data_IF_948172098404
#
_entry.id   IF_948172098404
#
_cell.length_a   1.000
_cell.length_b   1.000
_cell.length_c   1.000
_cell.angle_alpha   90.00
_cell.angle_beta   90.00
_cell.angle_gamma   90.00
#
_symmetry.space_group_name_H-M   'P 1'
#
loop_
_entity.id
_entity.type
_entity.pdbx_description
1 polymer ?
#
# COMPACT_ATOMS: atom_id res chain seq x y z
N UNK A 1 -45.93 55.77 -39.05
CA UNK A 1 -46.47 56.08 -38.03
C UNK A 1 -45.30 56.22 -36.41
N UNK A 2 -44.67 57.10 -36.07
CA UNK A 2 -43.97 57.28 -35.02
C UNK A 2 -44.81 57.15 -33.74
N UNK A 3 -44.04 56.82 -32.56
CA UNK A 3 -43.90 57.03 -31.04
C UNK A 3 -44.00 55.57 -30.51
N UNK A 4 -43.14 55.09 -29.59
CA UNK A 4 -42.03 55.33 -28.53
C UNK A 4 -42.83 55.28 -26.96
N UNK A 5 -42.37 54.28 -25.94
CA UNK A 5 -41.97 54.37 -25.25
C UNK A 5 -41.60 53.54 -23.97
N UNK A 6 -40.49 53.20 -23.14
CA UNK A 6 -40.69 52.33 -22.61
C UNK A 6 -41.23 52.88 -21.12
N UNK A 7 -41.69 51.59 -20.24
CA UNK A 7 -42.45 52.01 -19.08
C UNK A 7 -41.75 50.83 -18.01
N UNK A 8 -40.55 50.23 -17.84
CA UNK A 8 -39.43 50.16 -16.72
C UNK A 8 -40.72 50.58 -15.20
N UNK A 9 -41.49 49.35 -14.46
CA UNK A 9 -41.02 49.76 -13.25
C UNK A 9 -41.90 48.41 -12.37
N UNK A 10 -41.75 47.52 -11.54
CA UNK A 10 -41.72 46.60 -10.62
C UNK A 10 -43.03 45.81 -10.32
N UNK A 11 -42.62 44.40 -10.53
CA UNK A 11 -42.28 43.91 -9.36
C UNK A 11 -41.72 42.53 -9.19
N UNK A 12 -40.54 41.96 -9.17
CA UNK A 12 -40.11 41.48 -7.69
C UNK A 12 -40.49 39.65 -7.04
N UNK A 13 -41.55 39.24 -8.10
CA UNK A 13 -41.96 38.16 -6.89
C UNK A 13 -42.80 36.62 -8.11
N UNK A 14 -41.34 36.52 -9.11
CA UNK A 14 -41.56 35.61 -9.82
C UNK A 14 -39.95 34.47 -9.90
N UNK A 15 -39.29 35.27 -9.02
CA UNK A 15 -37.90 34.81 -9.47
C UNK A 15 -37.46 33.75 -7.56
N UNK A 16 -38.29 33.31 -7.44
CA UNK A 16 -38.69 32.11 -5.74
C UNK A 16 -39.50 31.09 -6.51
N UNK A 17 -39.86 30.77 -7.46
CA UNK A 17 -40.60 29.95 -7.57
C UNK A 17 -40.11 28.71 -9.01
N UNK A 18 -38.58 28.99 -9.39
CA UNK A 18 -37.93 28.10 -10.60
C UNK A 18 -36.86 27.57 -10.20
N UNK A 19 -36.08 27.93 -8.32
CA UNK A 19 -35.05 27.73 -8.48
C UNK A 19 -34.96 26.44 -7.18
N UNK A 20 -36.14 25.91 -7.34
CA UNK A 20 -36.62 24.40 -6.46
C UNK A 20 -36.39 23.18 -6.62
N UNK A 21 -35.95 22.54 -7.74
CA UNK A 21 -36.08 21.74 -8.61
C UNK A 21 -35.02 21.55 -9.50
N UNK A 22 -33.91 21.55 -9.67
CA UNK A 22 -32.29 20.96 -10.13
C UNK A 22 -31.55 20.87 -9.16
N UNK A 23 -32.12 20.44 -7.85
CA UNK A 23 -30.61 19.45 -6.98
C UNK A 23 -30.69 17.85 -6.28
N UNK A 24 -31.93 17.19 -6.86
CA UNK A 24 -32.08 15.74 -6.60
C UNK A 24 -31.36 14.78 -7.79
N UNK A 25 -30.42 15.14 -8.27
CA UNK A 25 -29.88 13.85 -8.96
C UNK A 25 -28.27 13.63 -8.92
N UNK A 26 -28.01 14.11 -7.94
CA UNK A 26 -26.49 13.96 -6.71
C UNK A 26 -26.94 12.59 -5.93
N UNK A 27 -27.05 11.13 -6.58
CA UNK A 27 -26.90 10.22 -5.04
C UNK A 27 -25.77 10.11 -4.45
N UNK A 28 -26.18 10.10 -3.54
CA UNK A 28 -25.23 10.10 -2.19
C UNK A 28 -24.69 8.57 -2.15
N UNK A 29 -23.52 8.48 -3.16
CA UNK A 29 -23.31 6.93 -3.05
C UNK A 29 -22.22 7.76 -1.87
N UNK A 30 -23.26 6.90 -0.71
CA UNK A 30 -22.22 6.34 0.73
C UNK A 30 -21.50 5.11 0.29
N UNK A 31 -20.27 5.03 0.12
CA UNK A 31 -19.15 4.07 0.09
C UNK A 31 -19.28 3.76 1.57
N UNK A 32 -20.22 2.68 1.41
CA UNK A 32 -20.24 1.78 2.51
C UNK A 32 -18.46 1.39 2.96
N UNK A 33 -18.24 1.79 4.09
CA UNK A 33 -16.72 1.42 4.14
C UNK A 33 -16.69 0.44 4.75
N UNK A 34 -16.69 -1.09 4.14
CA UNK A 34 -16.39 -2.33 4.66
C UNK A 34 -15.27 -2.37 5.65
N UNK A 35 -15.96 -2.31 6.45
CA UNK A 35 -14.51 -1.90 7.87
C UNK A 35 -14.27 -3.71 7.57
N UNK A 36 -13.52 -4.40 6.61
CA UNK A 36 -12.57 -5.04 6.70
C UNK A 36 -11.49 -4.32 7.14
N UNK A 37 -10.85 -4.19 8.78
CA UNK A 37 -9.50 -3.31 8.67
C UNK A 37 -8.42 -3.94 7.84
N UNK A 38 -7.80 -3.82 7.03
CA UNK A 38 -6.83 -4.06 6.58
C UNK A 38 -5.67 -3.33 7.44
N UNK A 39 -4.99 -4.65 8.41
CA UNK A 39 -3.92 -4.11 9.01
C UNK A 39 -2.38 -3.35 7.71
N UNK A 40 -2.67 -2.40 7.55
CA UNK A 40 -1.67 -1.49 6.65
C UNK A 40 -0.65 -0.63 7.76
N UNK A 41 -0.04 -1.48 7.95
CA UNK A 41 0.99 -0.65 8.52
C UNK A 41 2.23 -0.20 8.05
N UNK A 42 3.31 0.77 8.90
CA UNK A 42 4.06 1.10 8.22
C UNK A 42 5.66 1.07 9.08
N UNK A 43 6.51 0.86 9.11
CA UNK A 43 7.68 0.85 10.24
C UNK A 43 8.89 1.32 9.08
N UNK A 44 9.72 2.26 9.71
CA UNK A 44 11.36 3.17 9.04
C UNK A 44 12.12 2.41 9.28
N UNK A 45 13.04 2.02 8.21
CA UNK A 45 14.96 1.60 8.86
C UNK A 45 16.08 2.45 7.78
N UNK A 46 16.80 2.54 8.55
CA UNK A 46 18.18 2.96 7.55
C UNK A 46 18.43 1.79 6.97
N UNK A 47 19.24 1.52 5.32
CA UNK A 47 20.31 0.76 5.01
C UNK A 47 21.55 0.50 5.45
N UNK A 48 21.62 1.08 6.61
CA UNK A 48 22.62 0.76 7.85
C UNK A 48 22.40 -0.53 8.58
N UNK A 49 20.67 -0.65 9.06
CA UNK A 49 19.94 -1.37 9.71
C UNK A 49 20.09 -2.34 9.18
N UNK A 50 20.28 -4.07 9.63
CA UNK A 50 20.03 -4.86 8.81
C UNK A 50 19.03 -5.77 9.09
N UNK A 51 18.11 -5.33 10.24
CA UNK A 51 17.07 -6.25 10.20
C UNK A 51 15.54 -5.36 11.11
N UNK A 52 14.39 -5.36 10.77
CA UNK A 52 13.31 -4.55 11.44
C UNK A 52 12.27 -6.09 11.79
N UNK A 53 11.64 -5.77 12.72
CA UNK A 53 10.39 -6.65 12.95
C UNK A 53 9.00 -5.63 13.27
N UNK A 54 8.05 -6.48 12.65
CA UNK A 54 6.17 -6.11 12.84
C UNK A 54 5.36 -7.14 13.33
N UNK A 55 4.47 -6.79 14.31
CA UNK A 55 3.56 -7.59 14.60
C UNK A 55 2.25 -7.41 14.01
N UNK A 56 1.36 -8.38 13.07
CA UNK A 56 0.07 -8.12 12.96
C UNK A 56 -0.77 -8.26 14.08
N UNK A 57 -0.18 -9.22 15.26
CA UNK A 57 -1.28 -9.63 16.31
C UNK A 57 -1.98 -10.05 15.89
N UNK A 58 -2.95 -10.41 16.15
CA UNK A 58 -4.17 -11.53 15.69
C UNK A 58 -4.66 -11.29 14.22
N UNK A 59 -4.53 -12.28 13.32
CA UNK A 59 -4.88 -12.22 11.82
C UNK A 59 -5.91 -13.47 11.77
N UNK A 60 -7.37 -12.77 10.90
CA UNK A 60 -8.48 -13.86 10.66
C UNK A 60 -7.92 -14.34 9.24
N UNK A 61 -8.10 -15.49 8.99
CA UNK A 61 -8.18 -16.07 7.59
C UNK A 61 -9.77 -15.47 6.86
N UNK A 62 -10.43 -15.41 7.57
CA UNK A 62 -11.57 -15.02 6.83
C UNK A 62 -11.65 -13.40 6.42
N UNK A 63 -10.54 -12.16 7.10
CA UNK A 63 -10.37 -11.00 6.73
C UNK A 63 -9.51 -10.79 5.73
N UNK A 64 -8.93 -12.06 4.98
CA UNK A 64 -8.05 -11.89 3.34
C UNK A 64 -7.04 -11.47 3.87
N UNK A 65 -6.07 -10.80 3.05
CA UNK A 65 -4.62 -10.92 3.07
C UNK A 65 -4.06 -9.43 3.86
N UNK A 66 -3.15 -9.47 4.92
CA UNK A 66 -2.94 -8.31 5.25
C UNK A 66 -1.33 -7.33 4.96
N UNK A 67 -1.03 -6.63 5.07
CA UNK A 67 0.19 -5.80 4.58
C UNK A 67 0.84 -4.75 4.96
N UNK A 68 2.12 -4.83 5.36
CA UNK A 68 2.74 -3.65 5.86
C UNK A 68 3.37 -3.36 5.09
N UNK A 69 3.59 -2.06 5.30
CA UNK A 69 5.06 -1.05 4.28
C UNK A 69 6.23 -0.72 4.70
N UNK A 70 7.37 -1.95 4.58
CA UNK A 70 8.66 -1.40 5.29
C UNK A 70 9.22 -0.03 3.93
N UNK A 71 9.31 1.02 5.18
CA UNK A 71 10.57 1.74 4.36
C UNK A 71 11.81 1.76 4.89
N UNK A 72 12.47 1.79 3.96
CA UNK A 72 14.66 1.81 3.80
C UNK A 72 14.40 2.69 3.51
N UNK A 73 15.35 3.63 3.99
CA UNK A 73 16.16 5.03 3.80
C UNK A 73 17.72 4.99 3.57
N UNK A 74 18.10 5.61 2.49
CA UNK A 74 19.61 5.20 2.51
C UNK A 74 20.30 6.40 3.16
N UNK A 75 21.08 6.35 4.15
CA UNK A 75 21.95 7.24 4.53
C UNK A 75 23.04 7.13 5.18
N UNK A 76 23.68 6.54 4.47
CA UNK A 76 25.31 5.68 4.10
C UNK A 76 26.48 6.34 3.55
N UNK A 77 25.95 7.35 3.21
CA UNK A 77 27.03 8.34 2.58
C UNK A 77 27.67 8.21 0.98
N UNK A 78 26.28 7.17 0.50
CA UNK A 78 26.68 6.62 -0.97
C UNK A 78 26.04 5.93 -1.51
N UNK A 79 25.68 5.64 -2.31
CA UNK A 79 24.40 4.25 -3.00
C UNK A 79 24.43 3.15 -2.68
N UNK A 80 23.38 2.48 -2.87
CA UNK A 80 22.81 0.86 -2.68
C UNK A 80 22.59 0.80 -3.68
N UNK A 81 22.79 -0.62 -4.07
CA UNK A 81 22.57 -1.20 -5.30
C UNK A 81 21.68 -2.42 -4.28
N UNK A 82 20.39 -2.81 -4.77
CA UNK A 82 19.59 -4.00 -4.60
C UNK A 82 19.72 -5.12 -5.62
N UNK A 83 20.10 -6.02 -5.21
CA UNK A 83 20.37 -7.19 -5.93
C UNK A 83 19.36 -8.13 -6.22
N UNK A 84 18.00 -8.75 -4.88
CA UNK A 84 17.49 -9.89 -5.25
C UNK A 84 16.62 -9.51 -3.73
N UNK A 85 15.41 -9.88 -4.64
CA UNK A 85 14.32 -9.54 -3.19
C UNK A 85 13.43 -11.25 -3.30
N UNK A 86 13.60 -11.40 -1.42
CA UNK A 86 12.69 -13.14 -1.86
C UNK A 86 12.13 -12.99 -0.41
N UNK A 87 10.90 -13.66 -0.57
CA UNK A 87 10.43 -14.14 0.71
C UNK A 87 10.82 -15.44 1.19
N UNK A 88 10.88 -15.67 2.57
CA UNK A 88 10.59 -17.12 3.27
C UNK A 88 9.45 -18.08 3.15
N UNK A 89 8.28 -17.84 2.20
CA UNK A 89 7.26 -18.71 2.71
C UNK A 89 6.63 -18.01 1.51
N UNK A 90 5.94 -19.32 0.66
CA UNK A 90 5.30 -19.20 -0.28
C UNK A 90 3.89 -18.02 -0.25
N UNK A 91 3.59 -18.02 0.93
CA UNK A 91 2.15 -17.04 1.55
C UNK A 91 2.28 -15.71 1.85
N UNK A 92 3.84 -15.62 1.53
CA UNK A 92 4.51 -14.40 1.66
C UNK A 92 4.97 -13.53 0.21
N UNK A 93 4.30 -12.25 -0.28
CA UNK A 93 4.71 -11.58 -1.20
C UNK A 93 5.48 -10.19 -0.92
N UNK A 94 6.18 -9.54 -1.52
CA UNK A 94 7.21 -8.40 -1.53
C UNK A 94 7.24 -7.55 -2.94
N UNK A 95 6.47 -6.43 -2.81
CA UNK A 95 6.90 -5.49 -4.30
C UNK A 95 7.92 -4.82 -3.41
N UNK A 96 8.62 -4.02 -4.22
CA UNK A 96 9.45 -2.64 -4.09
C UNK A 96 8.59 -1.04 -4.65
N UNK A 97 8.74 -0.43 -3.97
CA UNK A 97 8.44 0.58 -4.81
C UNK A 97 9.23 1.95 -4.71
N UNK A 98 9.80 1.96 -5.77
CA UNK A 98 11.24 3.06 -6.23
C UNK A 98 10.90 4.29 -5.72
N UNK A 99 11.93 5.45 -5.89
CA UNK A 99 11.74 6.83 -5.60
C UNK A 99 11.30 7.65 -6.79
N UNK A 100 11.60 7.06 -8.22
CA UNK A 100 10.74 7.39 -9.15
C UNK A 100 9.24 6.81 -9.57
N UNK A 101 8.49 6.21 -8.37
CA UNK A 101 7.36 6.06 -8.35
C UNK A 101 7.01 4.19 -9.39
N UNK A 102 8.24 3.47 -9.96
CA UNK A 102 8.04 2.18 -10.61
C UNK A 102 8.01 1.03 -9.37
N UNK A 103 6.96 0.69 -9.79
CA UNK A 103 6.41 -1.04 -8.65
C UNK A 103 7.25 -2.04 -9.65
N UNK A 104 8.37 -3.09 -8.79
CA UNK A 104 8.52 -3.95 -9.17
C UNK A 104 8.07 -5.32 -8.57
N UNK A 105 8.05 -6.41 -9.14
CA UNK A 105 7.33 -7.30 -8.07
C UNK A 105 6.03 -7.59 -8.42
N UNK A 106 5.56 -9.08 -7.83
CA UNK A 106 5.99 -9.17 -6.36
C UNK A 106 7.13 -10.01 -6.50
N UNK A 107 7.30 -10.81 -5.89
CA UNK A 107 8.90 -11.38 -5.52
C UNK A 107 8.20 -12.21 -4.22
N UNK A 108 8.49 -13.37 -4.51
CA UNK A 108 8.19 -14.33 -3.88
C UNK A 108 9.52 -15.34 -3.20
N UNK A 109 8.96 -16.65 -2.56
CA UNK A 109 9.87 -17.65 -2.19
C UNK A 109 10.52 -18.58 -3.27
N UNK A 110 11.72 -18.72 -3.36
CA UNK A 110 12.70 -19.32 -3.83
C UNK A 110 12.01 -20.98 -4.36
N UNK A 111 12.39 -21.77 -5.50
CA UNK A 111 11.42 -22.64 -5.90
C UNK A 111 9.93 -22.51 -6.32
N UNK A 112 9.07 -21.64 -5.72
CA UNK A 112 7.91 -21.44 -6.30
C UNK A 112 7.28 -20.14 -7.25
N UNK A 113 8.55 -19.87 -7.91
CA UNK A 113 8.23 -19.17 -9.13
C UNK A 113 9.35 -18.45 -9.66
N UNK A 114 9.86 -17.41 -10.65
CA UNK A 114 11.23 -16.95 -10.94
C UNK A 114 11.23 -16.09 -9.94
N UNK A 115 12.50 -15.89 -9.55
CA UNK A 115 12.96 -14.75 -8.30
C UNK A 115 14.17 -13.97 -9.91
N UNK A 116 13.85 -12.69 -9.90
CA UNK A 116 14.84 -11.98 -11.20
C UNK A 116 15.97 -11.74 -10.42
N UNK A 117 17.14 -11.81 -11.03
CA UNK A 117 18.10 -10.44 -10.79
C UNK A 117 17.65 -9.13 -11.06
N UNK A 118 18.17 -8.20 -9.70
CA UNK A 118 17.66 -6.86 -9.62
C UNK A 118 19.22 -5.77 -10.09
N UNK A 119 18.82 -4.74 -10.42
CA UNK A 119 20.39 -3.51 -10.65
C UNK A 119 19.19 -2.70 -10.12
N UNK A 120 19.13 -2.48 -8.79
CA UNK A 120 18.04 -1.43 -8.14
C UNK A 120 19.04 -0.38 -7.43
N UNK A 121 19.16 0.58 -8.05
CA UNK A 121 20.16 1.78 -7.32
C UNK A 121 19.30 2.38 -6.26
N UNK A 122 19.60 2.88 -4.90
CA UNK A 122 18.85 3.62 -4.16
C UNK A 122 19.94 4.79 -3.54
N UNK A 123 19.60 6.25 -4.50
CA UNK A 123 20.80 7.21 -4.31
C UNK A 123 20.63 7.82 -2.40
N UNK A 124 21.78 8.62 -2.26
CA UNK A 124 22.17 8.76 -0.99
C UNK A 124 20.54 9.69 -0.63
N UNK A 125 19.70 9.61 0.77
CA UNK A 125 18.80 9.90 1.20
C UNK A 125 17.35 9.39 0.42
N UNK A 126 17.59 9.22 -0.43
CA UNK A 126 16.06 8.46 -1.50
C UNK A 126 15.57 6.85 -0.56
N UNK A 127 14.50 7.07 -0.84
CA UNK A 127 13.67 6.25 0.29
C UNK A 127 12.96 5.12 -0.77
N UNK A 128 13.36 4.07 -0.28
CA UNK A 128 12.88 2.37 -0.53
C UNK A 128 11.75 1.83 -0.16
N UNK A 129 10.34 2.07 -0.64
CA UNK A 129 9.60 1.41 0.13
C UNK A 129 8.99 0.36 -0.62
N UNK A 130 9.07 -1.14 0.38
CA UNK A 130 8.66 -2.75 0.25
C UNK A 130 7.37 -3.12 0.97
N UNK A 131 6.74 -2.92 0.46
CA UNK A 131 5.40 -3.52 0.61
C UNK A 131 5.62 -5.22 0.70
N UNK A 132 4.73 -5.35 1.90
CA UNK A 132 4.63 -7.03 2.44
C UNK A 132 3.30 -7.59 2.30
N UNK A 133 3.00 -8.24 1.57
CA UNK A 133 2.01 -8.96 1.73
C UNK A 133 1.69 -10.12 2.25
N UNK A 134 0.76 -10.81 3.30
CA UNK A 134 0.53 -12.14 3.93
C UNK A 134 -0.87 -12.74 3.65
N UNK A 135 -0.67 -13.53 3.22
CA UNK A 135 -2.46 -14.68 3.03
C UNK A 135 -2.17 -15.75 4.07
N UNK A 136 -2.97 -15.17 4.91
CA UNK A 136 -2.81 -16.00 6.11
C UNK A 136 -3.95 -17.08 5.84
N UNK A 137 -4.27 -17.44 4.49
CA UNK A 137 -5.39 -18.29 4.40
C UNK A 137 -4.47 -19.51 3.76
N UNK A 138 -3.39 -19.39 2.98
CA UNK A 138 -2.66 -20.24 1.91
C UNK A 138 -2.09 -21.70 2.70
N UNK A 139 -2.42 -21.98 4.04
CA UNK A 139 -2.44 -23.62 4.28
C UNK A 139 -3.42 -24.17 4.60
N UNK A 140 -4.69 -23.18 4.36
CA UNK A 140 -6.19 -23.63 5.22
C UNK A 140 -6.05 -23.55 7.22
N UNK A 141 -6.63 -24.94 7.25
CA UNK A 141 -7.25 -24.53 8.82
C UNK A 141 -5.41 -25.43 9.70
N UNK A 142 -4.75 -25.59 8.68
CA UNK A 142 -3.34 -26.07 9.11
C UNK A 142 -2.33 -24.68 9.39
N UNK A 143 -3.00 -23.64 8.72
CA UNK A 143 -2.03 -22.36 8.98
C UNK A 143 -2.18 -21.74 9.98
N UNK A 144 -3.46 -22.09 11.24
CA UNK A 144 -3.31 -21.78 12.29
C UNK A 144 -2.57 -21.73 13.26
N UNK A 145 -2.61 -20.31 14.21
CA UNK A 145 -1.42 -20.39 15.18
C UNK A 145 -0.55 -18.87 15.04
N UNK A 146 0.59 -19.35 15.60
CA UNK A 146 1.75 -18.16 15.69
C UNK A 146 2.61 -18.67 14.21
N UNK A 147 2.76 -17.49 13.56
CA UNK A 147 3.76 -17.44 12.31
C UNK A 147 4.93 -16.75 12.20
N UNK A 148 5.49 -16.80 11.61
CA UNK A 148 6.97 -15.60 12.04
C UNK A 148 6.89 -15.80 10.16
N UNK A 149 7.42 -15.21 9.30
CA UNK A 149 8.08 -14.26 8.02
C UNK A 149 8.83 -14.02 7.85
N UNK A 150 9.71 -13.57 7.05
CA UNK A 150 10.64 -12.88 5.98
C UNK A 150 10.60 -12.49 4.94
N UNK A 151 10.98 -11.47 4.41
CA UNK A 151 11.72 -10.79 3.04
C UNK A 151 12.70 -10.54 3.58
N UNK A 152 14.28 -11.30 2.68
CA UNK A 152 15.04 -10.94 2.31
C UNK A 152 15.58 -9.75 1.30
N UNK A 153 16.23 -8.48 1.48
CA UNK A 153 16.66 -7.80 0.42
C UNK A 153 18.27 -7.36 0.31
N UNK A 154 19.09 -8.19 -0.25
CA UNK A 154 20.22 -8.81 -0.78
C UNK A 154 20.45 -7.50 -1.38
N UNK A 155 21.24 -6.97 -1.13
CA UNK A 155 22.39 -5.94 -2.08
C UNK A 155 23.72 -5.83 -2.46
N UNK A 156 24.65 -5.37 -3.53
CA UNK A 156 25.49 -5.26 -4.25
C UNK A 156 26.96 -5.54 -2.87
N UNK A 157 27.96 -6.53 -2.75
CA UNK A 157 28.46 -6.79 -1.80
C UNK A 157 28.34 -7.76 -1.15
N UNK A 158 26.56 -8.16 -1.01
CA UNK A 158 26.52 -9.61 -0.31
C UNK A 158 25.84 -9.33 1.13
N UNK A 159 25.77 -8.31 2.01
CA UNK A 159 25.22 -7.89 2.88
C UNK A 159 23.45 -7.76 2.45
N UNK A 160 22.90 -8.23 3.80
CA UNK A 160 21.15 -8.29 3.56
C UNK A 160 20.30 -8.07 4.72
N UNK A 161 19.64 -7.19 4.38
CA UNK A 161 18.39 -6.67 4.99
C UNK A 161 17.55 -7.72 5.33
N UNK A 162 17.50 -7.62 6.40
CA UNK A 162 15.25 -9.05 7.09
C UNK A 162 14.71 -8.12 7.39
N UNK A 163 13.50 -8.04 6.74
CA UNK A 163 12.14 -7.53 7.53
C UNK A 163 11.44 -8.88 7.94
N UNK A 164 11.53 -8.97 9.18
CA UNK A 164 10.37 -9.45 9.49
C UNK A 164 9.06 -9.07 10.07
N UNK A 165 8.39 -10.39 9.75
CA UNK A 165 6.53 -9.74 10.97
C UNK A 165 6.75 -11.08 11.41
N UNK A 166 5.84 -11.26 12.21
CA UNK A 166 4.60 -12.22 12.92
C UNK A 166 3.39 -12.29 13.41
N UNK A 167 2.28 -13.31 12.97
CA UNK A 167 0.98 -12.86 13.33
C UNK A 167 0.86 -13.83 14.13
N UNK A 168 -0.49 -14.16 14.59
CA UNK A 168 -0.84 -15.07 15.15
C UNK A 168 -2.20 -15.15 14.02
N UNK A 169 -1.94 -16.07 13.60
CA UNK A 169 -3.48 -16.51 12.55
C UNK A 169 -4.53 -17.44 13.32
N UNK A 170 -5.63 -16.75 13.18
CA UNK A 170 -6.97 -16.88 13.58
C UNK A 170 -7.90 -17.65 12.28
N UNK A 171 -8.83 -18.56 13.00
CA UNK A 171 -10.17 -19.13 11.33
C UNK A 171 -10.73 -18.11 11.18
#
# INVERSE_FOLDING_TARGET
>A
MKLKNNTIILGFTVLLALGGVALMRFGNSEIQEVSGASHTGSSSLSFAERSVSYDFGSVSMANGNVRHDFELTNYIGGEVVVKKVMTSCMCTTADLLLPNGEKLGPFGMPGHGFIPTLDVTIQEGEKLLVPVTFDPAAHGPSGVGLVERQVFVDLEGGERITLSFKATVTP
#
